data_IF_283662559571
#
_entry.id   IF_283662559571
#
_cell.length_a   1.000
_cell.length_b   1.000
_cell.length_c   1.000
_cell.angle_alpha   90.00
_cell.angle_beta   90.00
_cell.angle_gamma   90.00
#
_symmetry.space_group_name_H-M   'P 1'
#
loop_
_entity.id
_entity.type
_entity.pdbx_description
1 polymer ?
#
# COMPACT_ATOMS: atom_id res chain seq x y z
N UNK A 1 56.01 -24.73 24.27
CA UNK A 1 55.51 -23.82 24.22
C UNK A 1 54.39 -24.10 23.11
N UNK A 2 53.06 -24.42 23.83
CA UNK A 2 51.98 -24.32 22.89
C UNK A 2 51.15 -23.02 23.08
N UNK A 3 51.70 -22.41 21.86
CA UNK A 3 50.82 -21.11 21.40
C UNK A 3 49.15 -21.60 21.09
N UNK A 4 48.05 -21.82 21.86
CA UNK A 4 46.42 -22.19 20.92
C UNK A 4 45.69 -20.61 20.50
N UNK A 5 46.17 -20.33 19.35
CA UNK A 5 45.50 -19.35 18.49
C UNK A 5 44.04 -19.57 18.93
N UNK A 6 43.20 -19.23 19.37
CA UNK A 6 41.78 -19.77 19.69
C UNK A 6 41.14 -18.21 18.65
N UNK A 7 41.26 -18.77 17.35
CA UNK A 7 40.25 -17.94 16.39
C UNK A 7 38.83 -17.93 16.94
N UNK A 8 38.24 -16.84 17.62
CA UNK A 8 37.08 -16.55 17.89
C UNK A 8 36.20 -16.56 16.41
N UNK A 9 35.20 -17.27 15.73
CA UNK A 9 34.86 -17.22 14.54
C UNK A 9 33.39 -16.60 15.41
N UNK A 10 33.22 -14.98 15.17
CA UNK A 10 32.57 -14.14 15.60
C UNK A 10 31.49 -14.23 14.31
N UNK A 11 30.43 -14.98 14.36
CA UNK A 11 29.18 -15.38 13.99
C UNK A 11 28.26 -13.91 13.52
N UNK A 12 28.54 -12.95 13.32
CA UNK A 12 27.49 -12.29 13.08
C UNK A 12 26.28 -12.42 12.33
N UNK A 13 25.37 -12.47 13.32
CA UNK A 13 23.82 -13.23 12.81
C UNK A 13 23.19 -12.03 12.19
N UNK A 14 23.02 -11.85 11.04
CA UNK A 14 22.71 -11.21 9.85
C UNK A 14 21.21 -11.38 9.69
N UNK A 15 20.33 -11.91 10.98
CA UNK A 15 19.45 -12.50 10.25
C UNK A 15 17.96 -11.48 10.51
N UNK A 16 18.30 -10.64 11.39
CA UNK A 16 17.50 -9.30 11.77
C UNK A 16 16.80 -8.56 10.74
N UNK A 17 17.05 -8.17 9.54
CA UNK A 17 16.64 -7.24 8.90
C UNK A 17 15.23 -7.61 7.64
N UNK A 18 15.75 -8.83 7.94
CA UNK A 18 15.00 -9.65 6.77
C UNK A 18 13.04 -10.18 7.30
N UNK A 19 13.20 -10.52 8.54
CA UNK A 19 12.17 -10.82 9.36
C UNK A 19 11.01 -9.69 9.95
N UNK A 20 12.01 -8.61 9.88
CA UNK A 20 11.18 -7.26 10.10
C UNK A 20 10.33 -7.20 8.86
N UNK A 21 10.81 -7.26 7.32
CA UNK A 21 10.14 -6.43 5.85
C UNK A 21 9.22 -7.67 6.25
N UNK A 22 9.30 -8.62 6.27
CA UNK A 22 8.05 -9.95 6.06
C UNK A 22 6.73 -9.72 7.23
N UNK A 23 7.20 -9.53 8.39
CA UNK A 23 6.52 -9.21 9.09
C UNK A 23 5.38 -8.12 9.26
N UNK A 24 6.23 -6.75 8.62
CA UNK A 24 5.69 -5.44 7.62
C UNK A 24 4.71 -5.34 6.85
N UNK A 25 5.09 -6.44 5.97
CA UNK A 25 4.36 -6.80 4.21
C UNK A 25 3.06 -7.96 5.07
N UNK A 26 3.21 -8.93 5.92
CA UNK A 26 1.95 -9.57 6.42
C UNK A 26 1.14 -8.98 6.80
N UNK A 27 1.23 -7.49 8.15
CA UNK A 27 0.49 -6.61 8.67
C UNK A 27 0.00 -6.03 7.54
N UNK A 28 0.75 -4.94 6.16
CA UNK A 28 0.05 -4.39 5.29
C UNK A 28 -1.19 -5.45 4.40
N UNK A 29 -0.85 -6.43 4.47
CA UNK A 29 -2.00 -7.37 3.71
C UNK A 29 -3.51 -7.88 4.33
N UNK A 30 -2.91 -7.86 5.88
CA UNK A 30 -4.01 -7.93 7.09
C UNK A 30 -4.70 -6.59 6.96
N UNK A 31 -4.24 -5.96 7.12
CA UNK A 31 -4.83 -4.37 6.91
C UNK A 31 -5.55 -3.84 5.66
N UNK A 32 -5.21 -4.64 4.67
CA UNK A 32 -5.68 -4.36 3.07
C UNK A 32 -6.89 -5.18 2.98
N UNK A 33 -6.87 -6.39 3.57
CA UNK A 33 -8.45 -7.10 4.07
C UNK A 33 -8.89 -6.94 4.52
N UNK A 34 -8.53 -6.28 5.51
CA UNK A 34 -9.28 -5.66 6.93
C UNK A 34 -10.52 -4.12 6.34
N UNK A 35 -9.72 -3.62 4.71
CA UNK A 35 -9.98 -2.12 4.35
C UNK A 35 -10.68 -2.67 3.52
N UNK A 36 -10.45 -3.75 2.99
CA UNK A 36 -11.70 -4.02 1.81
C UNK A 36 -12.84 -4.70 2.27
N UNK A 37 -13.14 -5.28 3.19
CA UNK A 37 -13.94 -5.44 4.08
C UNK A 37 -14.67 -4.46 5.04
N UNK A 38 -14.09 -3.35 5.31
CA UNK A 38 -15.08 -2.38 6.00
C UNK A 38 -15.57 -1.25 4.73
N UNK A 39 -14.80 -1.16 3.53
CA UNK A 39 -15.59 -0.66 2.11
C UNK A 39 -16.59 -1.50 1.45
N UNK A 40 -16.28 -2.75 1.56
CA UNK A 40 -17.21 -3.58 0.55
C UNK A 40 -18.70 -3.63 1.33
N UNK A 41 -18.40 -3.55 2.65
CA UNK A 41 -20.11 -3.97 3.63
C UNK A 41 -20.52 -2.80 4.09
N UNK A 42 -19.85 -1.43 3.50
CA UNK A 42 -20.99 -0.03 3.23
C UNK A 42 -20.80 0.18 1.81
N UNK A 43 -22.21 0.75 1.27
CA UNK A 43 -22.48 0.85 0.11
C UNK A 43 -22.05 2.68 -0.42
N UNK A 44 -21.96 3.38 0.71
CA UNK A 44 -21.51 4.54 0.63
C UNK A 44 -20.16 4.75 0.53
N UNK A 45 -19.57 4.25 1.43
CA UNK A 45 -17.91 3.69 1.45
C UNK A 45 -17.35 3.42 -0.03
N UNK A 46 -17.89 2.28 -0.49
CA UNK A 46 -17.98 1.42 -2.11
C UNK A 46 -17.83 2.38 -2.94
N UNK A 47 -19.27 3.30 -2.92
CA UNK A 47 -19.07 4.54 -3.87
C UNK A 47 -18.31 5.75 -4.02
N UNK A 48 -17.77 5.70 -2.61
CA UNK A 48 -16.27 6.84 -2.53
C UNK A 48 -15.21 6.19 -3.15
N UNK A 49 -15.14 4.98 -2.75
CA UNK A 49 -13.80 4.17 -3.24
C UNK A 49 -13.94 4.15 -4.68
N UNK A 50 -15.34 3.72 -5.21
CA UNK A 50 -14.82 4.18 -6.54
C UNK A 50 -14.75 5.36 -7.49
N UNK A 51 -15.01 6.12 -6.65
CA UNK A 51 -15.06 7.48 -7.31
C UNK A 51 -13.40 8.11 -7.11
N UNK A 52 -12.88 7.43 -5.71
CA UNK A 52 -11.22 7.51 -5.42
C UNK A 52 -10.58 7.13 -6.46
N UNK A 53 -10.55 5.90 -6.94
CA UNK A 53 -10.19 5.22 -8.20
C UNK A 53 -10.07 5.57 -9.10
N UNK A 54 -11.48 6.29 -9.84
CA UNK A 54 -11.34 6.76 -11.15
C UNK A 54 -10.35 8.49 -10.96
N UNK A 55 -10.72 8.99 -10.47
CA UNK A 55 -9.47 10.06 -9.51
C UNK A 55 -8.45 9.73 -9.85
N UNK A 56 -7.52 8.67 -9.38
CA UNK A 56 -6.20 8.14 -9.75
C UNK A 56 -6.13 7.81 -10.64
N UNK A 57 -6.48 7.36 -11.27
CA UNK A 57 -6.45 7.00 -12.74
C UNK A 57 -6.36 8.39 -13.49
N UNK A 58 -7.37 9.41 -13.23
CA UNK A 58 -7.19 10.82 -13.77
C UNK A 58 -5.80 11.92 -13.35
N UNK A 59 -5.28 11.62 -12.21
CA UNK A 59 -4.43 11.55 -11.62
C UNK A 59 -3.23 11.08 -12.94
N UNK A 60 -2.96 9.86 -12.91
CA UNK A 60 -2.07 9.02 -13.77
C UNK A 60 -2.12 9.79 -15.24
N UNK A 61 -3.18 9.81 -15.53
CA UNK A 61 -3.41 10.49 -17.21
C UNK A 61 -2.70 11.77 -16.85
N UNK A 62 -2.96 13.01 -16.07
CA UNK A 62 -2.57 14.67 -16.25
C UNK A 62 -1.15 14.21 -15.88
N UNK A 63 -0.21 13.01 -15.33
CA UNK A 63 0.88 13.14 -14.98
C UNK A 63 1.31 12.82 -16.49
N UNK A 64 0.98 12.11 -17.07
CA UNK A 64 1.63 11.63 -18.57
C UNK A 64 1.12 12.55 -19.76
N UNK A 65 0.44 13.43 -19.10
CA UNK A 65 -0.07 14.46 -20.33
C UNK A 65 0.94 15.60 -19.78
N UNK A 66 1.12 15.69 -18.67
CA UNK A 66 2.75 16.85 -18.25
C UNK A 66 1.52 17.85 -17.72
N UNK A 67 0.33 17.78 -17.19
CA UNK A 67 -0.58 18.69 -16.93
C UNK A 67 -0.40 18.51 -15.10
N UNK A 68 0.46 19.21 -14.59
CA UNK A 68 0.41 19.50 -13.03
C UNK A 68 -0.38 19.87 -12.05
N UNK A 69 -0.87 21.11 -12.82
CA UNK A 69 -1.95 21.67 -11.78
C UNK A 69 -3.37 21.21 -11.94
N UNK A 70 -3.63 20.06 -12.63
CA UNK A 70 -4.91 19.31 -13.36
C UNK A 70 -4.48 18.01 -11.79
N UNK A 71 -3.43 17.46 -11.95
CA UNK A 71 -2.48 16.71 -11.17
C UNK A 71 -2.85 16.76 -9.70
N UNK A 72 -2.49 18.04 -9.07
CA UNK A 72 -2.32 18.77 -7.77
C UNK A 72 -3.97 18.83 -7.67
N UNK A 73 -4.70 19.70 -8.19
CA UNK A 73 -6.03 19.79 -8.34
C UNK A 73 -7.10 18.05 -7.83
N UNK A 74 -7.05 17.21 -8.87
CA UNK A 74 -7.18 15.71 -8.52
C UNK A 74 -6.67 14.89 -7.17
N UNK A 75 -5.43 15.46 -6.26
CA UNK A 75 -4.70 14.85 -5.80
C UNK A 75 -5.52 15.51 -4.41
N UNK A 76 -5.77 16.90 -4.13
CA UNK A 76 -6.29 17.61 -3.06
C UNK A 76 -7.67 16.18 -2.92
N UNK A 77 -8.67 16.36 -4.17
CA UNK A 77 -10.25 15.53 -4.07
C UNK A 77 -10.10 13.55 -3.83
N UNK A 78 -8.71 13.48 -4.17
CA UNK A 78 -8.75 12.19 -4.12
C UNK A 78 -8.32 11.95 -2.33
N UNK A 79 -7.28 12.83 -1.82
CA UNK A 79 -7.37 13.15 -0.36
C UNK A 79 -8.54 13.29 0.47
N UNK A 80 -9.31 13.88 0.07
CA UNK A 80 -10.44 14.18 0.46
C UNK A 80 -11.60 12.85 0.99
N UNK A 81 -11.39 12.06 -0.43
CA UNK A 81 -12.06 11.04 -0.40
C UNK A 81 -11.63 9.93 0.01
N UNK A 82 -10.12 9.87 0.67
CA UNK A 82 -9.33 9.18 1.08
C UNK A 82 -9.75 9.40 3.15
N UNK A 83 -10.08 10.53 3.38
CA UNK A 83 -10.56 10.77 4.51
C UNK A 83 -12.00 10.30 5.14
N UNK A 84 -12.64 10.18 3.85
CA UNK A 84 -13.74 9.55 3.98
C UNK A 84 -14.01 8.34 3.88
N UNK A 85 -13.25 7.81 3.51
CA UNK A 85 -12.98 6.02 3.57
C UNK A 85 -12.60 5.62 4.93
N UNK A 86 -12.12 6.51 5.78
CA UNK A 86 -11.50 6.45 7.11
C UNK A 86 -10.37 5.82 7.66
N UNK A 87 -10.20 6.37 9.15
CA UNK A 87 -8.53 6.21 9.41
C UNK A 87 -7.92 5.20 8.56
N UNK A 88 -8.28 3.60 8.54
CA UNK A 88 -7.94 2.83 8.32
C UNK A 88 -7.44 2.68 6.89
N UNK A 89 -7.91 3.31 5.95
CA UNK A 89 -7.65 3.51 4.69
C UNK A 89 -6.04 4.34 4.38
N UNK A 90 -6.26 5.54 5.36
CA UNK A 90 -5.17 6.90 5.14
C UNK A 90 -4.05 6.19 5.79
N UNK A 91 -4.09 5.14 6.63
CA UNK A 91 -2.74 4.52 7.30
C UNK A 91 -2.42 3.63 6.40
N UNK A 92 -3.53 3.21 5.85
CA UNK A 92 -2.89 1.98 4.70
C UNK A 92 -1.95 2.43 3.49
N UNK A 93 -2.64 3.88 3.29
CA UNK A 93 -2.62 4.26 1.81
C UNK A 93 -0.99 4.96 1.50
N UNK A 94 -0.78 5.60 3.31
CA UNK A 94 0.24 6.20 3.93
C UNK A 94 1.31 5.09 3.93
N UNK A 95 1.24 4.02 4.54
CA UNK A 95 1.95 2.50 5.00
C UNK A 95 2.59 2.11 2.94
N UNK A 96 1.41 2.43 1.76
CA UNK A 96 2.26 2.02 0.70
C UNK A 96 2.64 2.84 -0.25
N UNK A 97 2.94 4.42 0.24
CA UNK A 97 3.12 4.89 -0.50
C UNK A 97 4.68 5.28 -0.99
N UNK A 98 5.36 4.25 -0.04
CA UNK A 98 6.89 3.56 0.02
C UNK A 98 7.01 2.10 -0.93
N UNK A 99 6.06 1.52 -0.81
CA UNK A 99 6.21 0.36 -1.58
C UNK A 99 6.19 0.51 -2.96
N UNK A 100 7.32 -0.27 -3.68
CA UNK A 100 7.36 -0.10 -5.09
C UNK A 100 6.07 -1.14 -5.62
N UNK A 101 4.54 -0.73 -6.42
CA UNK A 101 3.52 -1.43 -7.11
C UNK A 101 4.27 -2.83 -7.97
N UNK A 102 5.02 -2.56 -8.31
CA UNK A 102 5.68 -3.46 -9.12
C UNK A 102 6.49 -4.56 -8.82
N UNK A 103 6.79 -4.50 -7.36
CA UNK A 103 7.12 -6.18 -6.48
C UNK A 103 6.11 -7.22 -5.93
N UNK A 104 6.70 -8.40 -5.76
CA UNK A 104 5.79 -9.14 -5.79
C UNK A 104 4.56 -8.70 -4.84
N UNK A 105 5.33 -8.24 -3.25
CA UNK A 105 4.55 -8.03 -2.65
C UNK A 105 3.43 -6.50 -2.70
N UNK A 106 4.01 -5.51 -3.47
CA UNK A 106 2.54 -4.33 -4.30
C UNK A 106 1.85 -5.01 -4.81
N UNK A 107 2.60 -6.08 -5.71
CA UNK A 107 1.10 -6.74 -6.79
C UNK A 107 0.25 -7.97 -5.76
N UNK A 108 0.55 -8.27 -4.61
CA UNK A 108 0.00 -9.36 -3.72
C UNK A 108 -1.23 -8.11 -3.21
N UNK A 109 -0.71 -7.09 -2.47
CA UNK A 109 -1.83 -6.25 -2.07
C UNK A 109 -2.54 -5.82 -3.15
N UNK A 110 -2.25 -5.26 -4.08
CA UNK A 110 -3.27 -4.29 -5.23
C UNK A 110 -4.25 -5.62 -5.67
N UNK A 111 -3.87 -7.23 -5.31
CA UNK A 111 -4.78 -7.98 -5.92
C UNK A 111 -5.83 -8.22 -4.95
N UNK A 112 -5.61 -7.51 -3.59
CA UNK A 112 -7.06 -7.62 -2.69
C UNK A 112 -7.66 -6.42 -3.00
N UNK A 113 -7.46 -5.65 -3.55
CA UNK A 113 -8.08 -4.45 -4.02
C UNK A 113 -8.47 -4.67 -4.90
N UNK A 114 -8.51 -5.34 -6.07
CA UNK A 114 -9.16 -6.19 -7.47
C UNK A 114 -10.29 -6.38 -6.73
N UNK A 115 -10.83 -6.83 -5.92
CA UNK A 115 -12.44 -7.30 -5.07
C UNK A 115 -13.07 -6.13 -4.95
N UNK A 116 -12.62 -4.80 -4.83
CA UNK A 116 -13.51 -3.71 -4.70
C UNK A 116 -13.34 -3.02 -5.88
N UNK A 117 -12.55 -3.21 -7.11
CA UNK A 117 -12.87 -2.51 -8.42
C UNK A 117 -13.62 -3.51 -9.47
N UNK A 118 -13.75 -4.74 -8.73
CA UNK A 118 -14.89 -5.65 -9.63
C UNK A 118 -16.45 -4.91 -9.26
N UNK A 119 -16.59 -4.53 -8.42
CA UNK A 119 -18.09 -3.42 -7.32
C UNK A 119 -17.92 -2.22 -8.29
N UNK A 120 -16.59 -1.51 -8.87
CA UNK A 120 -16.39 -0.39 -9.88
C UNK A 120 -17.10 -0.15 -11.06
N UNK A 121 -17.31 -1.39 -11.30
CA UNK A 121 -17.10 -1.57 -13.28
C UNK A 121 -18.12 -2.00 -14.02
N UNK A 122 -19.38 -2.04 -13.29
CA UNK A 122 -20.60 -1.64 -13.42
C UNK A 122 -21.41 -0.54 -13.95
#
# INVERSE_FOLDING_TARGET
MNIVLMVAILVISTTSVYAQDQANVAKLKADAENVVKIVSSDKRKLQTYCEFADLSDQINQAHQEQDTEKAKELSQKVDELGRKLGPEFVALADALKNMDPNSQDGQEIGSIFDKLDEFCGD
#
